data_IF_299141989599
#
_entry.id   IF_299141989599
#
_cell.length_a   1.000
_cell.length_b   1.000
_cell.length_c   1.000
_cell.angle_alpha   90.00
_cell.angle_beta   90.00
_cell.angle_gamma   90.00
#
_symmetry.space_group_name_H-M   'P 1'
#
loop_
_entity.id
_entity.type
_entity.pdbx_description
1 polymer ?
#
# COMPACT_ATOMS: atom_id res chain seq x y z
N UNK A 1 36.86 -10.54 -36.77
CA UNK A 1 36.81 -8.83 -36.80
C UNK A 1 35.22 -8.73 -35.90
N UNK A 2 35.80 -8.71 -34.66
CA UNK A 2 34.55 -9.17 -33.35
C UNK A 2 34.49 -7.33 -32.83
N UNK A 3 33.01 -7.12 -33.37
CA UNK A 3 32.45 -5.62 -33.18
C UNK A 3 32.60 -5.77 -31.38
N UNK A 4 32.88 -4.66 -30.98
CA UNK A 4 33.03 -4.37 -29.38
C UNK A 4 31.23 -3.72 -28.79
N UNK A 5 30.71 -4.15 -27.84
CA UNK A 5 29.11 -3.36 -27.80
C UNK A 5 29.93 -2.51 -27.58
N UNK A 6 28.46 -1.55 -28.16
CA UNK A 6 28.78 0.03 -28.15
C UNK A 6 28.46 0.55 -27.12
N UNK A 7 28.83 1.60 -26.17
CA UNK A 7 28.72 1.97 -24.77
C UNK A 7 27.69 2.78 -24.85
N UNK A 8 26.26 2.65 -25.88
CA UNK A 8 24.96 2.86 -25.40
C UNK A 8 23.93 1.65 -23.98
N UNK A 9 24.73 0.48 -24.74
CA UNK A 9 23.75 -0.51 -24.06
C UNK A 9 24.70 -0.29 -22.68
N UNK A 10 25.61 -0.16 -22.34
CA UNK A 10 26.06 -0.15 -20.71
C UNK A 10 25.77 0.49 -19.74
N UNK A 11 25.56 2.01 -20.56
CA UNK A 11 24.58 3.18 -20.13
C UNK A 11 23.37 2.83 -19.72
N UNK A 12 22.29 2.59 -20.41
CA UNK A 12 21.13 1.79 -20.27
C UNK A 12 21.38 0.78 -18.92
N UNK A 13 22.19 0.06 -18.66
CA UNK A 13 22.19 -1.36 -17.98
C UNK A 13 22.49 -0.39 -16.95
N UNK A 14 23.30 0.17 -16.76
CA UNK A 14 23.58 0.90 -15.79
C UNK A 14 22.35 1.62 -14.93
N UNK A 15 21.40 2.54 -15.63
CA UNK A 15 20.59 3.16 -15.02
C UNK A 15 19.16 2.05 -14.82
N UNK A 16 19.02 0.94 -15.28
CA UNK A 16 18.24 -0.04 -14.85
C UNK A 16 18.78 -0.49 -13.22
N UNK A 17 20.08 -1.00 -13.34
CA UNK A 17 20.64 -1.56 -11.85
C UNK A 17 20.60 -0.38 -10.64
N UNK A 18 20.36 0.77 -11.43
CA UNK A 18 20.78 2.13 -10.48
C UNK A 18 19.13 1.78 -9.63
N UNK A 19 18.17 1.89 -10.34
CA UNK A 19 16.82 1.76 -10.20
C UNK A 19 16.52 0.74 -9.49
N UNK A 20 16.93 -0.77 -9.65
CA UNK A 20 16.44 -1.70 -9.08
C UNK A 20 17.24 -1.60 -7.37
N UNK A 21 18.21 -1.38 -7.40
CA UNK A 21 18.42 -0.67 -6.17
C UNK A 21 18.12 0.26 -5.19
N UNK A 22 18.26 0.95 -5.72
CA UNK A 22 17.23 2.21 -5.24
C UNK A 22 15.54 2.04 -5.04
N UNK A 23 14.83 0.70 -5.40
CA UNK A 23 13.77 0.26 -5.18
C UNK A 23 13.76 -0.91 -4.19
N UNK A 24 14.78 -1.09 -4.04
CA UNK A 24 14.69 -2.20 -2.67
C UNK A 24 15.46 -1.82 -2.05
N UNK A 25 15.96 -0.30 -1.72
CA UNK A 25 15.86 0.42 -0.75
C UNK A 25 15.03 0.96 0.18
N UNK A 26 14.14 1.26 -0.88
CA UNK A 26 13.04 2.04 -0.57
C UNK A 26 12.06 1.09 -0.41
N UNK A 27 11.70 -0.25 -0.87
CA UNK A 27 10.68 -1.39 -0.36
C UNK A 27 11.12 -1.43 1.14
N UNK A 28 12.55 -2.25 1.41
CA UNK A 28 13.13 -2.60 2.82
C UNK A 28 12.78 -1.15 4.09
N UNK A 29 12.70 0.49 3.26
CA UNK A 29 12.81 1.18 4.12
C UNK A 29 11.07 1.59 4.48
N UNK A 30 10.36 1.29 3.57
CA UNK A 30 8.89 1.53 3.14
C UNK A 30 7.97 0.77 4.40
N UNK A 31 8.44 -0.80 4.56
CA UNK A 31 8.49 -2.43 5.45
C UNK A 31 8.37 -1.25 6.59
N UNK A 32 9.36 -0.98 7.07
CA UNK A 32 9.96 -0.11 8.29
C UNK A 32 8.84 0.59 8.59
N UNK A 33 8.54 1.66 7.73
CA UNK A 33 7.74 2.62 8.16
C UNK A 33 6.52 2.40 8.18
N UNK A 34 5.76 1.18 7.56
CA UNK A 34 4.56 0.31 7.30
C UNK A 34 4.23 0.31 9.33
N UNK A 35 5.12 -0.43 9.85
CA UNK A 35 5.40 -0.67 11.12
C UNK A 35 5.38 0.40 12.18
N UNK A 36 5.65 1.53 11.53
CA UNK A 36 5.36 2.75 12.73
C UNK A 36 4.07 3.30 12.21
N UNK A 37 3.68 3.33 11.15
CA UNK A 37 2.41 3.64 10.75
C UNK A 37 0.95 2.88 11.52
N UNK A 38 1.11 1.50 11.44
CA UNK A 38 0.34 0.62 12.15
C UNK A 38 0.46 1.14 13.90
N UNK A 39 1.39 1.30 14.05
CA UNK A 39 1.56 2.05 15.57
C UNK A 39 1.13 3.01 15.85
N UNK A 40 1.00 4.13 14.82
CA UNK A 40 0.55 5.76 15.01
C UNK A 40 -1.42 5.51 14.98
N UNK A 41 -1.67 4.13 14.54
CA UNK A 41 -2.66 4.16 14.54
C UNK A 41 -3.49 3.52 16.08
N UNK A 42 -2.68 2.52 15.91
CA UNK A 42 -2.84 1.85 17.23
C UNK A 42 -1.94 0.88 17.86
N UNK A 43 -1.21 1.05 19.13
CA UNK A 43 0.27 0.43 19.24
C UNK A 43 0.32 -0.93 18.95
N UNK A 44 -0.80 -1.73 19.36
CA UNK A 44 -0.81 -3.33 18.69
C UNK A 44 -1.25 -3.82 17.45
N UNK A 45 -1.32 -2.42 16.54
CA UNK A 45 -1.63 -3.49 15.03
C UNK A 45 -0.58 -3.11 14.49
N UNK A 46 -0.51 -4.49 13.99
CA UNK A 46 0.44 -4.97 12.68
C UNK A 46 0.16 -4.57 11.48
N UNK A 47 1.44 -4.25 10.55
CA UNK A 47 1.22 -4.11 9.42
C UNK A 47 0.80 -4.24 8.22
N UNK A 48 0.46 -5.85 8.10
CA UNK A 48 -0.98 -6.33 7.67
C UNK A 48 -2.55 -5.81 7.77
N UNK A 49 -2.56 -5.34 8.88
CA UNK A 49 -4.18 -5.28 9.48
C UNK A 49 -4.15 -3.86 9.14
N UNK A 50 -3.19 -3.01 9.38
CA UNK A 50 -3.06 -1.51 9.05
C UNK A 50 -3.57 -0.98 7.18
N UNK A 51 -2.45 -2.12 6.51
CA UNK A 51 -3.11 -1.98 4.98
C UNK A 51 -4.35 -2.51 4.48
N UNK A 52 -4.62 -3.54 5.11
CA UNK A 52 -6.44 -4.06 5.18
C UNK A 52 -7.25 -2.62 5.48
N UNK A 53 -7.26 -2.00 6.93
CA UNK A 53 -7.94 -1.19 7.28
C UNK A 53 -7.73 0.55 6.28
N UNK A 54 -6.29 0.67 5.53
CA UNK A 54 -6.20 1.77 4.91
C UNK A 54 -7.09 1.26 3.26
N UNK A 55 -6.91 0.14 3.00
CA UNK A 55 -8.05 -0.33 1.56
C UNK A 55 -9.39 -0.61 2.18
N UNK A 56 -9.36 -0.80 3.27
CA UNK A 56 -11.52 -0.71 3.34
C UNK A 56 -11.90 0.59 3.43
N UNK A 57 -11.13 2.04 3.86
CA UNK A 57 -11.25 3.23 3.86
C UNK A 57 -11.55 3.65 2.54
N UNK A 58 -11.26 2.92 1.84
CA UNK A 58 -11.35 3.34 -0.56
C UNK A 58 -12.57 2.77 -0.28
N UNK A 59 -12.89 1.78 -0.23
CA UNK A 59 -13.84 0.75 -0.83
C UNK A 59 -15.18 0.53 0.09
N UNK A 60 -14.97 0.60 1.34
CA UNK A 60 -16.48 0.47 2.47
C UNK A 60 -17.51 0.80 1.22
N UNK A 61 -18.68 0.01 2.42
CA UNK A 61 -18.57 -1.18 2.57
C UNK A 61 -18.08 -2.46 2.01
N UNK A 62 -17.40 -3.17 2.33
CA UNK A 62 -16.71 -4.57 1.79
C UNK A 62 -16.69 -5.54 2.15
N UNK A 63 -16.73 -6.82 0.91
CA UNK A 63 -17.15 -8.36 1.07
C UNK A 63 -15.31 -8.90 1.97
N UNK A 64 -15.43 -9.54 2.90
CA UNK A 64 -14.01 -10.10 3.14
C UNK A 64 -13.14 -10.99 1.94
N UNK A 65 -13.89 -11.73 1.49
CA UNK A 65 -13.98 -11.80 -0.05
C UNK A 65 -12.68 -11.42 -0.94
N UNK A 66 -13.90 -9.93 -1.02
CA UNK A 66 -12.92 -8.89 -2.31
C UNK A 66 -11.70 -8.73 -1.59
N UNK A 67 -11.46 -8.55 -0.30
CA UNK A 67 -10.08 -7.71 0.35
C UNK A 67 -9.24 -8.65 0.29
N UNK A 68 -9.58 -10.45 0.59
CA UNK A 68 -8.77 -11.45 0.24
C UNK A 68 -8.18 -11.39 -1.31
N UNK A 69 -8.93 -11.35 -2.20
CA UNK A 69 -8.63 -11.46 -3.39
C UNK A 69 -7.73 -10.16 -3.96
N UNK A 70 -8.00 -9.41 -3.51
CA UNK A 70 -7.25 -7.57 -3.96
C UNK A 70 -5.91 -7.87 -2.84
N UNK A 71 -5.95 -8.75 -1.92
CA UNK A 71 -4.16 -9.10 -1.29
C UNK A 71 -3.99 -10.01 -1.28
N UNK A 72 -3.98 -10.81 -2.51
CA UNK A 72 -3.61 -12.18 -2.98
C UNK A 72 -3.69 -12.84 -1.85
N UNK A 73 -3.96 -12.83 -0.50
CA UNK A 73 -4.04 -13.78 0.51
C UNK A 73 -4.94 -14.73 1.01
N UNK A 74 -4.81 -15.53 1.76
CA UNK A 74 -5.90 -16.34 2.03
C UNK A 74 -7.26 -16.44 2.99
N UNK A 75 -8.47 -17.33 3.30
CA UNK A 75 -9.24 -16.56 3.55
C UNK A 75 -8.61 -17.03 5.14
N UNK A 76 -7.98 -17.73 5.78
CA UNK A 76 -7.75 -17.91 7.06
C UNK A 76 -6.43 -16.61 7.51
N UNK A 77 -5.87 -16.10 6.74
CA UNK A 77 -4.98 -14.91 6.82
C UNK A 77 -6.12 -13.89 6.78
N UNK A 78 -6.88 -13.42 5.74
CA UNK A 78 -7.76 -12.51 5.80
C UNK A 78 -8.60 -12.10 7.26
N UNK A 79 -9.19 -13.40 7.63
CA UNK A 79 -10.03 -13.56 8.93
C UNK A 79 -9.62 -12.94 10.04
N UNK A 80 -8.13 -13.70 10.02
CA UNK A 80 -7.10 -13.63 11.68
C UNK A 80 -6.80 -11.56 11.40
N UNK A 81 -6.67 -10.97 10.54
CA UNK A 81 -6.34 -9.77 10.14
C UNK A 81 -7.47 -8.66 10.23
N UNK A 82 -8.86 -9.47 9.95
CA UNK A 82 -10.16 -9.04 10.27
C UNK A 82 -10.48 -8.59 11.78
N UNK A 83 -9.91 -10.02 12.29
CA UNK A 83 -10.39 -9.92 13.86
C UNK A 83 -9.45 -8.96 14.63
N UNK A 84 -8.03 -8.93 14.60
CA UNK A 84 -7.82 -7.91 15.23
C UNK A 84 -7.92 -6.58 15.04
N UNK A 85 -8.19 -6.41 13.91
CA UNK A 85 -9.28 -4.63 13.56
C UNK A 85 -10.41 -4.47 14.41
N UNK A 86 -11.13 -5.89 14.57
CA UNK A 86 -12.88 -6.06 15.23
C UNK A 86 -12.19 -5.20 16.57
N UNK A 87 -11.26 -6.46 17.03
CA UNK A 87 -10.60 -6.47 18.56
C UNK A 87 -10.36 -4.75 19.29
N UNK A 88 -9.51 -4.50 18.10
CA UNK A 88 -9.29 -3.05 18.70
C UNK A 88 -10.47 -2.04 17.94
N UNK A 89 -11.46 -2.44 18.06
CA UNK A 89 -12.89 -1.55 17.85
C UNK A 89 -12.36 -0.38 16.69
N UNK A 90 -11.71 -0.56 15.42
CA UNK A 90 -11.42 0.12 14.01
C UNK A 90 -12.49 -0.63 13.23
N UNK A 91 -12.58 -1.99 13.05
CA UNK A 91 -13.79 -1.65 11.90
C UNK A 91 -15.10 -2.04 12.89
N UNK A 92 -16.00 -2.49 12.19
CA UNK A 92 -17.30 -3.43 12.33
C UNK A 92 -18.07 -4.25 11.49
N UNK A 93 -19.13 -5.13 11.55
CA UNK A 93 -19.62 -5.74 10.51
C UNK A 93 -21.37 -4.75 10.46
N UNK A 94 -21.74 -5.01 9.17
CA UNK A 94 -23.57 -4.44 8.82
C UNK A 94 -23.52 -6.07 7.84
N UNK A 95 -25.26 -5.85 7.76
CA UNK A 95 -25.39 -6.85 7.48
C UNK A 95 -25.71 -6.45 5.93
N UNK A 96 -25.03 -7.75 4.85
CA UNK A 96 -25.69 -7.31 3.63
C UNK A 96 -26.68 -7.07 3.08
N UNK A 97 -26.79 -6.24 2.51
CA UNK A 97 -28.75 -6.08 2.13
C UNK A 97 -29.19 -6.60 0.72
N UNK A 98 -28.15 -7.45 0.16
CA UNK A 98 -28.06 -8.10 -0.92
C UNK A 98 -28.44 -9.62 -0.42
N UNK A 99 -27.55 -9.60 0.28
CA UNK A 99 -27.58 -11.37 0.96
C UNK A 99 -27.47 -11.32 2.23
N UNK A 100 -28.58 -11.34 3.14
CA UNK A 100 -28.62 -11.15 4.48
C UNK A 100 -27.73 -12.62 5.35
N UNK A 101 -27.52 -13.15 4.52
CA UNK A 101 -26.59 -14.43 5.37
C UNK A 101 -25.34 -13.52 5.56
N UNK A 102 -24.56 -12.68 4.50
CA UNK A 102 -23.30 -12.12 4.30
C UNK A 102 -23.62 -10.97 5.19
N UNK A 103 -22.61 -10.34 5.78
CA UNK A 103 -21.34 -9.32 6.31
C UNK A 103 -20.43 -8.37 5.78
N UNK A 104 -20.83 -7.25 5.53
CA UNK A 104 -20.13 -5.93 5.10
C UNK A 104 -19.35 -5.73 5.95
N UNK A 105 -17.58 -5.14 5.32
CA UNK A 105 -17.14 -4.31 6.88
C UNK A 105 -16.89 -3.21 6.61
N UNK A 106 -16.97 -2.18 7.41
CA UNK A 106 -17.12 -0.79 7.30
C UNK A 106 -15.76 -0.39 8.53
N UNK A 107 -15.76 0.39 8.34
CA UNK A 107 -15.00 1.68 9.50
C UNK A 107 -15.82 2.17 10.15
N UNK A 108 -15.46 1.92 11.69
CA UNK A 108 -16.05 2.48 12.87
C UNK A 108 -15.60 4.10 12.81
N UNK A 109 -16.23 5.09 13.52
CA UNK A 109 -15.68 6.29 13.43
C UNK A 109 -14.78 6.24 14.38
N UNK A 110 -14.00 5.77 15.05
CA UNK A 110 -12.64 5.87 15.71
C UNK A 110 -12.07 5.14 15.05
N UNK A 111 -12.19 3.74 13.63
CA UNK A 111 -11.59 3.16 12.93
C UNK A 111 -11.07 4.77 11.99
N UNK A 112 -12.16 5.25 11.53
CA UNK A 112 -12.36 6.15 10.66
C UNK A 112 -10.93 7.80 11.40
N UNK A 113 -11.03 7.86 12.62
CA UNK A 113 -10.67 9.33 13.33
C UNK A 113 -8.95 8.83 12.90
N UNK A 114 -8.50 7.30 13.67
CA UNK A 114 -7.05 6.52 13.67
C UNK A 114 -6.62 6.97 12.50
N UNK A 115 -7.44 6.39 11.68
CA UNK A 115 -6.21 6.50 10.50
C UNK A 115 -6.25 7.63 9.41
N UNK A 116 -6.96 8.59 9.70
CA UNK A 116 -7.06 10.00 9.36
C UNK A 116 -5.71 10.62 10.03
N UNK A 117 -5.56 10.61 11.24
CA UNK A 117 -4.54 11.13 12.16
C UNK A 117 -3.02 10.26 11.70
N UNK A 118 -3.16 9.36 11.83
CA UNK A 118 -1.89 8.46 11.25
C UNK A 118 -1.46 8.71 9.82
N UNK A 119 -2.23 9.28 8.62
CA UNK A 119 -2.49 9.84 7.34
C UNK A 119 -2.08 11.14 7.63
N UNK A 120 -2.45 12.06 8.49
CA UNK A 120 -1.61 13.59 8.51
C UNK A 120 -0.59 13.27 8.89
N UNK A 121 0.02 12.57 9.89
CA UNK A 121 1.54 12.28 10.92
C UNK A 121 2.23 12.42 9.60
N UNK A 122 1.60 11.03 8.61
CA UNK A 122 2.83 10.30 7.21
C UNK A 122 2.90 11.80 6.54
N UNK A 123 1.97 12.45 6.02
CA UNK A 123 2.08 13.24 5.18
C UNK A 123 3.14 14.52 5.53
N UNK A 124 3.05 14.90 6.97
CA UNK A 124 3.81 15.69 7.86
C UNK A 124 5.55 15.39 7.08
N UNK A 125 5.24 13.99 7.96
CA UNK A 125 7.02 13.16 7.84
C UNK A 125 7.58 13.43 6.42
N UNK A 126 6.33 13.50 5.44
CA UNK A 126 7.04 13.48 3.59
C UNK A 126 7.24 14.71 3.09
N UNK A 127 6.31 15.88 3.86
CA UNK A 127 7.01 17.32 3.50
C UNK A 127 8.10 17.66 4.17
N UNK A 128 8.60 17.55 5.69
CA UNK A 128 9.73 17.70 6.27
C UNK A 128 10.78 16.89 5.10
N UNK A 129 10.72 15.49 5.00
CA UNK A 129 11.56 15.23 4.16
C UNK A 129 11.89 15.55 2.92
N UNK A 130 11.04 16.05 2.09
CA UNK A 130 10.76 16.46 0.78
C UNK A 130 10.80 18.21 0.63
N UNK A 131 10.89 18.80 1.38
CA UNK A 131 10.48 20.11 1.89
C UNK A 131 12.24 20.68 1.68
N UNK A 132 13.25 20.17 1.59
CA UNK A 132 14.62 20.91 0.74
C UNK A 132 14.47 20.87 -0.40
N UNK A 133 13.72 20.15 -1.39
CA UNK A 133 13.81 19.71 -2.64
C UNK A 133 13.38 20.77 -3.54
N UNK A 134 13.53 21.16 -4.55
CA UNK A 134 12.97 21.77 -5.51
C UNK A 134 11.88 21.11 -6.09
N UNK A 135 10.05 22.71 -5.64
CA UNK A 135 8.86 21.95 -6.12
C UNK A 135 9.41 21.09 -7.57
N UNK A 136 9.98 21.48 -8.40
CA UNK A 136 9.96 20.90 -9.60
C UNK A 136 10.49 19.38 -9.78
N UNK A 137 11.28 18.89 -8.55
CA UNK A 137 12.64 17.88 -8.50
C UNK A 137 10.72 16.67 -7.81
N UNK A 138 10.59 17.50 -7.01
CA UNK A 138 9.16 17.00 -6.54
C UNK A 138 8.03 16.43 -7.23
N UNK A 139 7.72 17.15 -7.92
CA UNK A 139 6.96 17.03 -8.98
C UNK A 139 7.29 16.29 -9.93
N UNK A 140 8.80 15.90 -10.01
CA UNK A 140 9.12 15.20 -10.82
C UNK A 140 9.41 13.50 -10.78
N UNK A 141 9.42 13.74 -9.55
CA UNK A 141 9.18 12.30 -8.84
C UNK A 141 8.04 11.81 -8.76
N UNK A 142 7.01 12.78 -8.32
CA UNK A 142 5.87 12.21 -8.66
C UNK A 142 5.16 11.66 -9.57
N UNK A 143 5.56 12.42 -10.67
CA UNK A 143 5.00 11.82 -11.86
C UNK A 143 6.08 10.69 -12.63
N UNK A 144 7.28 10.19 -11.91
CA UNK A 144 7.84 9.03 -12.66
C UNK A 144 7.65 7.85 -11.58
N UNK A 145 7.54 8.19 -9.97
CA UNK A 145 6.60 7.29 -9.28
C UNK A 145 4.99 6.81 -9.77
N UNK A 146 4.16 7.82 -10.20
CA UNK A 146 3.06 7.49 -10.91
C UNK A 146 3.15 6.58 -11.86
N UNK A 147 3.92 6.72 -12.96
CA UNK A 147 4.05 5.79 -14.35
C UNK A 147 4.33 4.81 -14.10
N UNK A 148 5.45 4.24 -12.98
CA UNK A 148 5.75 3.06 -12.75
C UNK A 148 5.32 2.35 -11.62
N UNK A 149 4.23 2.70 -10.88
CA UNK A 149 3.21 2.14 -10.42
C UNK A 149 2.00 1.42 -11.50
N UNK A 150 1.47 2.19 -12.45
CA UNK A 150 0.73 1.64 -13.31
C UNK A 150 0.98 1.04 -14.65
N UNK A 151 2.75 0.49 -14.48
CA UNK A 151 2.79 -0.62 -15.33
C UNK A 151 2.88 -1.66 -14.46
N UNK A 152 3.38 -1.11 -12.86
CA UNK A 152 3.48 -2.41 -12.49
C UNK A 152 1.81 -3.18 -11.85
N UNK A 153 0.38 -2.21 -12.42
CA UNK A 153 -0.52 -2.64 -11.79
C UNK A 153 -0.81 -3.87 -12.93
N UNK A 154 -0.72 -3.11 -14.04
CA UNK A 154 -1.17 -4.36 -15.70
C UNK A 154 -0.35 -5.80 -15.99
N UNK A 155 0.63 -5.89 -14.97
CA UNK A 155 1.59 -6.79 -14.72
C UNK A 155 0.69 -8.04 -13.86
N UNK A 156 0.09 -7.62 -13.06
CA UNK A 156 -0.32 -7.96 -12.07
C UNK A 156 -2.38 -8.51 -12.33
N UNK A 157 -2.42 -8.51 -13.41
CA UNK A 157 -4.27 -8.74 -13.60
C UNK A 157 -3.21 -10.29 -14.74
N UNK A 158 -3.26 -11.54 -14.01
CA UNK A 158 -3.29 -12.61 -14.53
C UNK A 158 -4.05 -12.91 -16.07
N UNK A 159 -3.38 -13.47 -17.02
CA UNK A 159 -4.02 -13.24 -18.53
C UNK A 159 -5.32 -14.81 -18.30
N UNK A 160 -6.91 -14.12 -18.50
CA UNK A 160 -7.92 -14.55 -18.23
C UNK A 160 -7.86 -15.42 -19.49
N UNK A 161 -7.62 -16.26 -20.02
CA UNK A 161 -8.10 -16.94 -21.08
C UNK A 161 -8.51 -17.79 -20.85
#
# INVERSE_FOLDING_TARGET
MTQAPTGADDRGDQAFCAVEQELGLLYRRARALSVDMAREVHPELEPGPYSLLGRLDEVAPARSSDLAGYFGVGKATISRQLKALEELGLIGREPDPVDGRAHLLVLTAHGKQRLDRARTARQQRFRALLGMWPQEEVEQLARMLGRFNTLTERQGEPDRC
#
